data_IF_510801313954
#
_entry.id   IF_510801313954
#
_cell.length_a   1.000
_cell.length_b   1.000
_cell.length_c   1.000
_cell.angle_alpha   90.00
_cell.angle_beta   90.00
_cell.angle_gamma   90.00
#
_symmetry.space_group_name_H-M   'P 1'
#
loop_
_entity.id
_entity.type
_entity.pdbx_description
1 polymer ?
#
# COMPACT_ATOMS: atom_id res chain seq x y z
N UNK A 1 43.30 42.23 13.31
CA UNK A 1 42.27 41.89 14.15
C UNK A 1 41.18 40.59 13.80
N UNK A 2 41.90 39.12 14.29
CA UNK A 2 41.68 38.49 12.91
C UNK A 2 40.05 37.45 14.04
N UNK A 3 39.02 37.80 13.46
CA UNK A 3 38.04 37.47 13.74
C UNK A 3 37.48 35.65 13.65
N UNK A 4 38.15 34.39 14.51
CA UNK A 4 37.69 33.06 14.31
C UNK A 4 36.33 33.14 14.16
N UNK A 5 35.67 32.37 13.00
CA UNK A 5 34.01 32.43 12.93
C UNK A 5 34.23 30.71 13.52
N UNK A 6 33.84 30.85 14.83
CA UNK A 6 32.99 29.06 15.39
C UNK A 6 31.78 28.92 13.69
N UNK A 7 32.40 28.50 13.77
CA UNK A 7 30.46 27.50 12.46
C UNK A 7 30.45 26.63 13.25
N UNK A 8 29.00 26.73 14.06
CA UNK A 8 28.60 25.84 14.78
C UNK A 8 27.16 25.39 13.80
N UNK A 9 28.14 24.11 13.46
CA UNK A 9 27.25 23.17 12.77
C UNK A 9 26.07 23.07 13.23
N UNK A 10 24.64 23.18 13.10
CA UNK A 10 23.69 23.09 13.45
C UNK A 10 23.23 21.31 12.83
N UNK A 11 23.60 20.51 13.45
CA UNK A 11 23.34 19.06 12.69
C UNK A 11 21.78 19.19 13.24
N UNK A 12 21.00 19.22 12.65
CA UNK A 12 19.18 19.17 12.30
C UNK A 12 19.06 17.58 12.36
N UNK A 13 19.05 16.20 13.69
CA UNK A 13 18.95 15.56 13.19
C UNK A 13 17.35 14.88 12.71
N UNK A 14 16.53 15.09 11.62
CA UNK A 14 15.42 14.94 10.88
C UNK A 14 15.23 13.50 11.45
N UNK A 15 14.56 12.72 12.18
CA UNK A 15 13.73 11.56 12.55
C UNK A 15 13.25 11.18 11.06
N UNK A 16 14.10 10.29 10.17
CA UNK A 16 13.17 9.67 9.44
C UNK A 16 12.26 8.65 10.35
N UNK A 17 11.03 9.10 9.90
CA UNK A 17 10.02 7.92 10.19
C UNK A 17 9.80 6.89 8.94
N UNK A 18 10.81 5.68 9.05
CA UNK A 18 10.48 4.95 8.14
C UNK A 18 9.21 3.71 7.73
N UNK A 19 8.40 4.07 7.20
CA UNK A 19 7.31 3.17 6.76
C UNK A 19 7.47 1.90 6.90
N UNK A 20 6.45 1.06 7.18
CA UNK A 20 6.96 -0.45 7.15
C UNK A 20 6.50 -0.66 5.66
N UNK A 21 7.45 -1.97 5.28
CA UNK A 21 7.35 -2.74 4.21
C UNK A 21 6.56 -3.92 3.89
N UNK A 22 5.86 -4.16 2.90
CA UNK A 22 5.13 -5.43 2.81
C UNK A 22 5.65 -6.05 1.09
N UNK A 23 5.88 -7.13 1.23
CA UNK A 23 5.97 -7.80 0.32
C UNK A 23 4.38 -8.10 -0.49
N UNK A 24 4.17 -7.73 -1.92
CA UNK A 24 2.93 -8.00 -2.53
C UNK A 24 3.17 -9.67 -2.60
N UNK A 25 1.92 -10.40 -2.11
CA UNK A 25 2.04 -11.58 -2.39
C UNK A 25 2.70 -12.70 -1.28
N UNK A 26 3.29 -11.75 -0.52
CA UNK A 26 4.54 -12.60 0.44
C UNK A 26 5.20 -13.55 -0.38
N UNK A 27 5.85 -14.82 -0.10
CA UNK A 27 6.43 -15.82 -0.76
C UNK A 27 6.43 -16.02 -2.31
N UNK A 28 5.09 -15.46 -2.97
CA UNK A 28 4.73 -15.74 -3.95
C UNK A 28 5.20 -14.56 -5.40
N UNK A 29 5.79 -13.74 -4.01
CA UNK A 29 5.39 -12.28 -5.14
C UNK A 29 4.27 -12.19 -6.40
N UNK A 30 4.65 -11.03 -7.22
CA UNK A 30 3.67 -10.78 -8.25
C UNK A 30 3.53 -11.39 -9.38
N UNK A 31 2.53 -12.16 -9.55
CA UNK A 31 2.74 -13.41 -10.43
C UNK A 31 0.97 -13.69 -10.65
N UNK A 32 1.15 -14.37 -11.54
CA UNK A 32 -0.49 -14.76 -11.76
C UNK A 32 -0.88 -15.45 -11.00
N UNK A 33 -2.22 -15.61 -9.93
CA UNK A 33 -2.06 -16.49 -9.10
C UNK A 33 -2.57 -17.58 -9.53
N UNK A 34 -2.60 -18.75 -8.42
CA UNK A 34 -3.70 -20.11 -8.35
C UNK A 34 -5.03 -19.57 -8.62
N UNK A 35 -5.40 -18.81 -7.68
CA UNK A 35 -6.78 -17.98 -7.47
C UNK A 35 -7.44 -16.65 -7.84
N UNK A 36 -8.28 -16.01 -8.17
CA UNK A 36 -8.78 -14.43 -8.48
C UNK A 36 -9.18 -13.86 -7.12
N UNK A 37 -9.07 -14.53 -6.07
CA UNK A 37 -9.05 -13.38 -5.23
C UNK A 37 -8.01 -13.61 -3.88
N UNK A 38 -6.22 -14.08 -4.59
CA UNK A 38 -5.00 -14.11 -3.70
C UNK A 38 -4.96 -13.40 -3.35
N UNK A 39 -4.81 -12.37 -3.94
CA UNK A 39 -4.08 -10.72 -3.28
C UNK A 39 -5.01 -9.94 -2.58
N UNK A 40 -6.42 -10.33 -2.93
CA UNK A 40 -7.07 -9.24 -1.72
C UNK A 40 -7.39 -10.33 -0.68
N UNK A 41 -7.07 -11.49 -0.49
CA UNK A 41 -6.66 -12.16 0.82
C UNK A 41 -5.49 -11.51 0.85
N UNK A 42 -4.33 -11.57 0.86
CA UNK A 42 -3.05 -10.90 0.67
C UNK A 42 -3.22 -9.33 1.55
N UNK A 43 -3.13 -8.41 0.68
CA UNK A 43 -4.27 -7.24 1.26
C UNK A 43 -5.20 -7.29 2.42
N UNK A 44 -5.93 -8.14 2.50
CA UNK A 44 -6.70 -8.45 3.96
C UNK A 44 -6.04 -8.59 5.21
N UNK A 45 -4.69 -9.22 5.10
CA UNK A 45 -3.80 -9.39 6.59
C UNK A 45 -3.33 -8.37 7.42
N UNK A 46 -3.07 -6.81 6.37
CA UNK A 46 -2.41 -5.98 6.97
C UNK A 46 -3.30 -4.69 6.88
N UNK A 47 -2.70 -4.12 7.98
CA UNK A 47 -3.00 -2.59 7.93
C UNK A 47 -1.98 -1.62 7.90
N UNK A 48 -2.12 -1.50 6.41
CA UNK A 48 -1.37 -0.53 6.00
C UNK A 48 -1.57 1.66 6.31
N UNK A 49 -0.49 2.16 6.67
CA UNK A 49 -0.68 3.71 6.80
C UNK A 49 0.52 4.43 5.95
N UNK A 50 0.01 5.43 5.96
CA UNK A 50 0.42 6.79 4.86
C UNK A 50 2.19 6.46 5.05
N UNK A 51 3.26 6.56 3.70
CA UNK A 51 4.62 5.88 3.94
C UNK A 51 4.89 4.45 4.18
N UNK A 52 3.78 3.77 4.23
CA UNK A 52 4.14 2.45 4.00
C UNK A 52 5.07 2.00 2.53
N UNK A 53 6.14 0.91 2.50
CA UNK A 53 6.36 0.38 0.96
C UNK A 53 5.56 -0.99 0.57
N UNK A 54 5.44 -0.67 -0.37
CA UNK A 54 4.90 -1.75 -1.26
C UNK A 54 6.10 -2.23 -2.07
N UNK A 55 6.14 -3.30 -1.70
CA UNK A 55 7.36 -4.35 -2.39
C UNK A 55 6.92 -5.28 -3.39
N UNK A 56 7.10 -4.92 -5.05
CA UNK A 56 6.33 -6.01 -6.18
C UNK A 56 7.95 -6.90 -6.51
N UNK A 57 7.74 -8.05 -6.25
CA UNK A 57 8.97 -9.17 -6.56
C UNK A 57 8.78 -9.68 -8.04
N UNK A 58 9.26 -9.95 -8.76
CA UNK A 58 9.04 -10.64 -10.16
C UNK A 58 10.14 -10.57 -11.37
N UNK A 59 10.25 -11.05 -12.21
CA UNK A 59 11.33 -11.44 -13.67
C UNK A 59 10.94 -10.41 -13.71
N UNK A 60 12.08 -9.51 -14.34
CA UNK A 60 11.83 -8.39 -15.48
C UNK A 60 11.43 -8.78 -16.67
N UNK A 61 10.38 -8.43 -17.30
CA UNK A 61 9.82 -8.52 -18.79
C UNK A 61 8.56 -9.59 -18.99
N UNK A 62 8.29 -9.96 -17.49
CA UNK A 62 7.42 -11.46 -17.91
C UNK A 62 6.00 -10.29 -16.64
N UNK A 63 6.12 -9.59 -16.22
CA UNK A 63 5.19 -8.50 -15.34
C UNK A 63 5.77 -6.75 -15.15
N UNK A 64 4.39 -6.20 -15.09
CA UNK A 64 4.81 -4.97 -14.69
C UNK A 64 3.95 -4.12 -13.33
N UNK A 65 4.14 -3.72 -12.85
CA UNK A 65 3.35 -2.72 -11.81
C UNK A 65 2.62 -1.98 -12.75
N UNK A 66 1.31 -1.61 -12.84
CA UNK A 66 0.83 -0.56 -13.54
C UNK A 66 -0.66 -0.43 -12.15
N UNK A 67 -0.32 0.92 -12.21
CA UNK A 67 -1.30 1.70 -11.22
C UNK A 67 -2.99 2.57 -12.04
N UNK A 68 -4.04 1.99 -11.66
CA UNK A 68 -5.36 2.23 -12.70
C UNK A 68 -6.52 2.79 -11.71
N UNK A 69 -7.46 3.42 -12.35
CA UNK A 69 -8.70 3.99 -11.71
C UNK A 69 -9.51 2.74 -11.07
N UNK A 70 -10.08 2.59 -9.81
CA UNK A 70 -11.14 1.65 -9.28
C UNK A 70 -12.00 1.59 -10.83
N UNK A 71 -12.33 1.79 -11.55
CA UNK A 71 -13.04 1.54 -12.92
C UNK A 71 -12.73 0.51 -14.00
N UNK A 72 -11.36 1.07 -14.26
CA UNK A 72 -10.62 0.39 -15.07
C UNK A 72 -9.74 -0.79 -14.49
N UNK A 73 -9.62 -0.99 -13.37
CA UNK A 73 -9.03 -1.84 -12.34
C UNK A 73 -10.27 -3.07 -12.38
N UNK A 74 -11.11 -2.70 -11.93
CA UNK A 74 -12.65 -3.65 -12.19
C UNK A 74 -12.71 -4.11 -13.45
N UNK A 75 -12.29 -3.14 -14.33
CA UNK A 75 -12.74 -4.04 -15.54
C UNK A 75 -11.19 -4.46 -16.03
N UNK A 76 -9.91 -4.57 -16.06
CA UNK A 76 -9.32 -4.54 -16.41
C UNK A 76 -8.76 -4.31 -17.45
N UNK A 77 -9.11 -2.87 -17.73
CA UNK A 77 -8.67 -1.80 -18.49
C UNK A 77 -7.49 -1.21 -18.31
N UNK A 78 -6.04 -1.45 -19.40
CA UNK A 78 -4.65 -1.28 -18.92
C UNK A 78 -4.58 -0.15 -19.94
N UNK A 79 -5.39 0.75 -20.92
CA UNK A 79 -5.24 1.28 -22.01
C UNK A 79 -4.67 2.64 -21.55
N UNK A 80 -4.92 3.12 -20.64
CA UNK A 80 -5.01 4.64 -20.36
C UNK A 80 -4.28 4.51 -18.48
N UNK A 81 -3.20 3.96 -18.15
CA UNK A 81 -2.85 3.95 -16.91
C UNK A 81 -2.28 5.14 -16.10
N UNK A 82 -2.72 5.35 -14.70
CA UNK A 82 -2.07 6.46 -14.05
C UNK A 82 -0.83 6.06 -13.89
N UNK A 83 -0.33 5.16 -14.07
CA UNK A 83 1.55 4.71 -13.83
C UNK A 83 1.99 3.37 -14.13
N UNK A 84 2.56 3.70 -15.15
CA UNK A 84 2.80 2.04 -15.21
C UNK A 84 4.98 1.74 -15.19
N UNK A 85 5.08 0.91 -15.12
CA UNK A 85 6.52 0.50 -15.02
C UNK A 85 6.97 -1.24 -15.16
N UNK A 86 7.54 -1.32 -16.08
CA UNK A 86 8.13 -3.08 -16.36
C UNK A 86 8.83 -3.11 -15.43
N UNK A 87 9.72 -2.54 -14.28
CA UNK A 87 10.63 -3.43 -13.65
C UNK A 87 10.17 -3.49 -12.59
N UNK A 88 10.56 -4.44 -11.78
CA UNK A 88 10.43 -4.81 -10.42
C UNK A 88 10.53 -3.75 -9.33
N UNK A 89 10.38 -3.83 -8.21
CA UNK A 89 10.54 -2.62 -7.65
C UNK A 89 9.78 -2.30 -6.50
N UNK A 90 10.04 -0.80 -5.39
CA UNK A 90 9.40 -0.40 -4.51
C UNK A 90 8.57 0.87 -4.76
N UNK A 91 7.37 0.52 -3.84
CA UNK A 91 6.06 1.75 -4.79
C UNK A 91 6.20 2.30 -2.73
N UNK A 92 6.36 3.74 -2.77
CA UNK A 92 6.27 4.47 -2.04
C UNK A 92 5.58 5.81 -1.98
N UNK A 93 5.50 6.65 -0.79
CA UNK A 93 5.05 8.06 -0.80
C UNK A 93 3.19 7.72 -1.22
N UNK A 94 3.09 6.95 -0.50
CA UNK A 94 1.53 6.31 -0.72
C UNK A 94 0.78 7.22 -0.22
N UNK A 95 -0.36 8.32 -0.42
CA UNK A 95 -1.01 8.94 0.48
C UNK A 95 -2.40 7.80 0.84
N UNK A 96 -3.54 8.49 1.97
CA UNK A 96 -4.25 7.65 3.06
C UNK A 96 -5.45 8.18 1.78
N UNK A 97 -5.31 6.94 0.48
CA UNK A 97 -6.66 6.20 -0.24
C UNK A 97 -6.50 4.86 -0.40
N UNK A 98 -7.50 4.87 -0.96
CA UNK A 98 -7.13 3.07 -2.16
C UNK A 98 -6.71 3.22 -3.31
N UNK A 99 -5.52 2.63 -3.24
CA UNK A 99 -4.27 2.33 -4.64
C UNK A 99 -4.92 1.03 -5.55
N UNK A 100 -4.77 1.20 -6.79
CA UNK A 100 -5.16 -0.02 -7.37
C UNK A 100 -4.29 -0.53 -8.61
N UNK A 101 -3.71 -1.53 -7.97
CA UNK A 101 -2.50 -1.83 -8.73
C UNK A 101 -2.90 -3.05 -9.50
N UNK A 102 -2.02 -3.42 -10.73
CA UNK A 102 -2.29 -4.27 -11.72
C UNK A 102 -1.16 -4.74 -12.47
N UNK A 103 -1.15 -5.74 -13.38
CA UNK A 103 0.06 -6.18 -14.38
C UNK A 103 -1.12 -6.10 -15.77
N UNK A 104 -0.52 -5.06 -16.27
CA UNK A 104 -1.27 -5.24 -18.01
C UNK A 104 -0.79 -6.08 -19.02
N UNK A 105 0.11 -6.94 -18.52
CA UNK A 105 0.30 -7.27 -19.76
C UNK A 105 -1.18 -8.70 -19.75
N UNK A 106 -1.33 -9.00 -21.70
CA UNK A 106 -2.85 -9.97 -22.00
C UNK A 106 -3.25 -10.53 -20.69
N UNK A 107 -4.59 -10.67 -20.73
CA UNK A 107 -4.88 -11.61 -19.73
C UNK A 107 -4.26 -11.81 -17.71
N UNK A 108 -3.53 -11.21 -17.82
CA UNK A 108 -2.80 -11.77 -16.39
C UNK A 108 -4.21 -10.96 -15.38
N UNK A 109 -4.67 -9.37 -15.48
CA UNK A 109 -5.37 -8.96 -14.86
C UNK A 109 -6.34 -9.65 -14.60
N UNK A 110 -6.93 -9.98 -15.96
CA UNK A 110 -8.37 -10.85 -15.96
C UNK A 110 -8.27 -12.48 -14.98
N UNK A 111 -6.92 -12.94 -14.48
CA UNK A 111 -6.54 -14.37 -13.93
C UNK A 111 -6.45 -13.88 -12.69
N UNK A 112 -6.09 -12.49 -12.20
CA UNK A 112 -6.44 -12.46 -10.91
C UNK A 112 -5.07 -11.36 -10.34
N UNK A 113 -3.94 -10.66 -11.51
CA UNK A 113 -2.96 -10.27 -11.09
C UNK A 113 -3.06 -9.23 -10.66
N UNK A 114 -3.74 -9.02 -9.88
CA UNK A 114 -4.75 -7.43 -9.23
C UNK A 114 -4.18 -6.85 -7.97
N UNK A 115 -4.32 -6.24 -7.57
CA UNK A 115 -4.39 -5.56 -6.18
C UNK A 115 -5.07 -4.78 -5.36
N UNK A 116 -5.84 -4.11 -4.68
CA UNK A 116 -6.29 -3.07 -4.23
C UNK A 116 -6.07 -2.48 -2.59
N UNK A 117 -5.32 -1.92 -2.29
CA UNK A 117 -4.71 -1.98 -1.16
C UNK A 117 -4.92 0.03 -0.21
N UNK A 118 -5.97 -0.41 0.71
CA UNK A 118 -6.28 0.89 1.13
C UNK A 118 -5.06 1.43 2.62
N UNK A 119 -4.31 2.79 1.99
CA UNK A 119 -3.39 3.17 2.80
C UNK A 119 -4.42 3.97 4.12
N UNK A 120 -4.20 4.21 5.22
CA UNK A 120 -4.95 4.53 6.50
C UNK A 120 -3.75 6.27 6.48
N UNK A 121 -4.76 7.18 7.01
CA UNK A 121 -3.65 8.58 7.46
C UNK A 121 -3.34 8.09 8.74
N UNK A 122 -3.02 7.29 9.34
CA UNK A 122 -2.60 6.95 10.82
C UNK A 122 -2.31 5.82 11.50
N UNK A 123 -1.35 5.04 12.23
CA UNK A 123 -1.30 3.40 12.51
C UNK A 123 -2.77 3.35 13.44
N UNK A 124 -3.03 2.30 14.06
CA UNK A 124 -4.20 1.80 14.83
C UNK A 124 -3.27 2.28 16.02
N UNK A 125 -3.98 2.77 17.11
CA UNK A 125 -3.78 2.95 18.76
C UNK A 125 -3.86 1.73 19.08
N UNK A 126 -2.62 1.26 19.80
CA UNK A 126 -2.20 0.08 20.39
C UNK A 126 -3.14 -0.28 21.52
N UNK A 127 -3.80 -1.43 21.54
CA UNK A 127 -4.85 -2.20 22.16
C UNK A 127 -4.50 -1.55 23.43
N UNK A 128 -6.02 -1.29 24.54
CA UNK A 128 -5.52 -1.06 25.87
C UNK A 128 -4.82 -2.31 26.04
N UNK A 129 -3.77 -2.34 27.33
CA UNK A 129 -3.60 -3.65 27.74
C UNK A 129 -4.83 -4.04 28.36
N UNK A 130 -4.28 -5.03 29.22
CA UNK A 130 -5.55 -6.28 29.97
C UNK A 130 -5.37 -5.57 31.12
N UNK A 131 -6.23 -4.58 31.72
CA UNK A 131 -6.66 -4.02 32.66
C UNK A 131 -7.09 -4.98 33.85
N UNK A 132 -6.61 -5.05 34.67
CA UNK A 132 -6.68 -6.17 36.22
C UNK A 132 -8.37 -6.22 36.10
N UNK A 133 -8.21 -7.46 35.91
CA UNK A 133 -10.08 -8.19 35.63
C UNK A 133 -10.67 -7.61 37.02
N UNK A 134 -11.73 -6.87 37.31
CA UNK A 134 -12.66 -7.15 38.49
C UNK A 134 -14.02 -7.67 37.29
N UNK A 135 -14.09 -8.84 37.69
CA UNK A 135 -15.34 -10.46 37.35
C UNK A 135 -16.55 -9.38 36.90
N UNK A 136 -17.28 -9.15 35.59
CA UNK A 136 -18.83 -10.27 35.32
C UNK A 136 -19.39 -10.64 34.01
N UNK A 137 -19.51 -11.59 33.55
CA UNK A 137 -19.96 -12.03 32.37
C UNK A 137 -20.98 -11.21 31.97
N UNK A 138 -20.99 -11.14 30.67
CA UNK A 138 -22.43 -10.90 29.60
C UNK A 138 -21.78 -10.98 28.33
N UNK A 139 -22.33 -12.46 28.25
CA UNK A 139 -22.19 -12.42 26.38
C UNK A 139 -22.86 -11.50 25.43
N UNK A 140 -22.10 -11.24 24.45
CA UNK A 140 -22.86 -11.04 22.98
C UNK A 140 -21.18 -11.28 21.41
N UNK A 141 -22.19 -11.84 20.75
CA UNK A 141 -22.14 -12.44 19.47
C UNK A 141 -21.08 -11.19 18.84
N UNK A 142 -20.13 -11.03 17.80
CA UNK A 142 -20.09 -10.43 16.76
C UNK A 142 -20.98 -9.77 15.96
N UNK A 143 -21.30 -8.58 15.86
CA UNK A 143 -22.03 -8.48 14.58
C UNK A 143 -20.95 -7.39 14.02
N UNK A 144 -20.82 -8.40 13.01
CA UNK A 144 -20.50 -8.18 11.33
C UNK A 144 -20.84 -6.38 11.19
N UNK A 145 -20.04 -5.79 10.91
CA UNK A 145 -20.16 -4.30 10.20
C UNK A 145 -19.62 -4.28 9.07
N UNK A 146 -20.58 -3.97 7.86
CA UNK A 146 -20.32 -3.38 6.60
C UNK A 146 -19.25 -2.06 6.39
N UNK A 147 -18.23 -2.24 5.95
CA UNK A 147 -17.65 -1.29 5.44
C UNK A 147 -18.57 0.13 4.53
N UNK A 148 -18.95 1.16 4.97
CA UNK A 148 -19.36 1.94 3.86
C UNK A 148 -19.02 2.94 2.74
N UNK A 149 -18.93 2.52 1.81
CA UNK A 149 -18.18 2.74 0.62
C UNK A 149 -18.64 4.52 0.90
N UNK A 150 -17.47 5.41 0.59
CA UNK A 150 -17.91 6.69 -0.01
C UNK A 150 -16.71 6.37 -1.02
N UNK A 151 -16.88 7.09 -2.16
CA UNK A 151 -16.54 7.23 -3.69
C UNK A 151 -16.52 8.60 -3.63
N UNK A 152 -15.31 9.34 -3.96
CA UNK A 152 -15.25 11.29 -4.44
C UNK A 152 -13.95 11.08 -5.63
N UNK A 153 -14.45 11.64 -6.61
CA UNK A 153 -13.10 11.91 -7.59
C UNK A 153 -12.47 13.07 -6.90
N UNK A 154 -11.16 13.09 -6.42
CA UNK A 154 -10.45 14.27 -6.52
C UNK A 154 -9.49 14.38 -7.34
N UNK A 155 -9.68 14.95 -8.31
CA UNK A 155 -8.06 15.77 -9.02
C UNK A 155 -7.68 16.85 -8.48
N UNK A 156 -6.08 16.12 -8.77
CA UNK A 156 -5.14 17.24 -8.98
C UNK A 156 -3.78 16.42 -9.60
N UNK A 157 -3.41 16.89 -9.99
CA UNK A 157 -2.01 15.80 -10.50
C UNK A 157 -0.54 15.97 -9.49
N UNK A 158 -1.48 14.45 -9.02
CA UNK A 158 -0.07 13.76 -7.71
C UNK A 158 0.52 12.93 -8.04
N UNK A 159 1.97 12.53 -7.96
CA UNK A 159 2.72 11.56 -8.49
C UNK A 159 3.12 10.86 -7.70
N UNK A 160 2.52 9.63 -8.05
CA UNK A 160 2.89 7.98 -7.41
C UNK A 160 4.84 7.76 -7.32
N UNK A 161 5.46 8.10 -6.73
CA UNK A 161 7.22 8.06 -6.20
C UNK A 161 7.57 6.29 -6.49
N UNK A 162 7.93 6.15 -7.53
CA UNK A 162 8.43 4.43 -7.55
C UNK A 162 9.98 4.80 -7.79
N UNK A 163 10.64 3.77 -6.40
CA UNK A 163 11.88 3.79 -6.57
C UNK A 163 12.15 2.42 -6.83
N UNK A 164 13.38 2.45 -8.38
CA UNK A 164 13.62 1.53 -8.80
C UNK A 164 14.84 0.78 -7.59
N UNK A 165 14.63 -0.84 -7.48
CA UNK A 165 16.01 -1.29 -6.60
C UNK A 165 16.86 -1.15 -7.26
#
# INVERSE_FOLDING_TARGET
MNMKYVIVLVITITAITEGAEYTVGDDMGWMIPPSPDYYASWAAKYYFVENDTLVFNFEEGVHDITVLTKEDFNTCNTTNPLFQTPDPGTVTDLSSDTIYFTCSFAGHCAKGQKVAVYFASAPLPPSPGPSPSESAAADQSPASRPFKFVSEKMGTNRKVSVTMA
#
